data_IF_278501675513
#
_entry.id   IF_278501675513
#
_cell.length_a   1.000
_cell.length_b   1.000
_cell.length_c   1.000
_cell.angle_alpha   90.00
_cell.angle_beta   90.00
_cell.angle_gamma   90.00
#
_symmetry.space_group_name_H-M   'P 1'
#
loop_
_entity.id
_entity.type
_entity.pdbx_description
1 polymer ?
#
# COMPACT_ATOMS: atom_id res chain seq x y z
N UNK A 1 -7.72 9.54 -1.79
CA UNK A 1 -6.79 9.69 -2.14
C UNK A 1 -6.42 8.77 -3.44
N UNK A 2 -5.56 9.14 -4.58
CA UNK A 2 -5.65 7.69 -5.29
C UNK A 2 -3.79 7.26 -5.35
N UNK A 3 -3.05 8.06 -4.32
CA UNK A 3 -1.64 7.51 -4.41
C UNK A 3 -1.13 7.01 -3.11
N UNK A 4 -2.14 6.13 -2.01
CA UNK A 4 -1.64 5.52 -1.56
C UNK A 4 -0.92 3.91 -1.60
N UNK A 5 -0.04 3.82 -1.34
CA UNK A 5 0.93 2.72 -2.13
C UNK A 5 0.20 1.62 -1.91
N UNK A 6 -0.53 1.32 -0.54
CA UNK A 6 -1.19 0.12 0.31
C UNK A 6 -2.87 -0.05 -0.48
N UNK A 7 -3.58 1.08 -1.23
CA UNK A 7 -4.61 0.38 -1.62
C UNK A 7 -4.16 0.29 -2.77
N UNK A 8 -5.06 -0.25 -3.36
CA UNK A 8 -5.43 -1.24 -4.98
C UNK A 8 -6.98 -1.03 -5.46
N UNK A 9 -6.69 -0.76 -6.81
CA UNK A 9 -8.50 -0.51 -7.29
C UNK A 9 -9.15 -2.06 -7.24
N UNK A 10 -10.21 -1.37 -7.83
CA UNK A 10 -11.41 -2.79 -7.94
C UNK A 10 -10.47 -3.63 -8.83
N UNK A 11 -10.68 -5.34 -8.65
CA UNK A 11 -10.16 -6.14 -10.02
C UNK A 11 -11.03 -6.27 -11.27
N UNK A 12 -10.23 -5.96 -12.22
CA UNK A 12 -10.94 -6.45 -13.92
C UNK A 12 -11.78 -7.77 -13.48
N UNK A 13 -13.38 -7.60 -13.77
CA UNK A 13 -13.53 -9.04 -13.99
C UNK A 13 -13.21 -9.83 -14.93
N UNK A 14 -13.76 -11.37 -14.05
CA UNK A 14 -12.97 -12.16 -15.03
C UNK A 14 -13.74 -12.39 -16.47
N UNK A 15 -14.83 -11.99 -16.95
CA UNK A 15 -16.05 -11.70 -17.82
C UNK A 15 -14.71 -10.86 -18.93
N UNK A 16 -14.24 -9.42 -18.24
CA UNK A 16 -13.70 -8.58 -19.02
C UNK A 16 -12.24 -9.09 -19.19
N UNK A 17 -11.63 -9.86 -18.44
CA UNK A 17 -10.35 -10.29 -18.71
C UNK A 17 -9.95 -11.36 -19.31
N UNK A 18 -11.27 -12.36 -19.78
CA UNK A 18 -11.34 -13.49 -20.47
C UNK A 18 -11.61 -12.87 -22.09
N UNK A 19 -12.15 -11.26 -22.07
CA UNK A 19 -12.52 -11.33 -23.35
C UNK A 19 -11.59 -10.46 -24.17
N UNK A 20 -10.78 -9.50 -23.13
CA UNK A 20 -9.05 -9.02 -23.32
C UNK A 20 -8.37 -10.23 -24.26
N UNK A 21 -7.76 -11.40 -23.14
CA UNK A 21 -7.30 -12.83 -23.68
C UNK A 21 -7.44 -12.92 -25.09
N UNK A 22 -9.04 -13.45 -25.58
CA UNK A 22 -9.39 -13.92 -26.78
C UNK A 22 -9.28 -12.76 -28.14
N UNK A 23 -9.68 -11.33 -27.29
CA UNK A 23 -9.70 -10.31 -28.23
C UNK A 23 -7.74 -10.18 -28.59
N UNK A 24 -7.10 -10.31 -27.92
CA UNK A 24 -5.53 -10.27 -28.06
C UNK A 24 -4.61 -12.13 -28.36
N UNK A 25 -5.53 -13.00 -28.48
CA UNK A 25 -5.62 -13.89 -28.86
C UNK A 25 -5.65 -13.86 -30.88
N UNK A 26 -6.97 -13.18 -30.81
CA UNK A 26 -7.30 -13.35 -32.28
C UNK A 26 -6.66 -12.28 -32.78
N UNK A 27 -5.65 -11.56 -32.82
CA UNK A 27 -5.14 -10.35 -32.84
C UNK A 27 -6.19 -8.84 -33.26
N UNK A 28 -7.29 -8.61 -32.20
CA UNK A 28 -8.11 -7.76 -32.91
C UNK A 28 -7.39 -6.69 -32.01
N UNK A 29 -6.83 -6.87 -31.30
CA UNK A 29 -5.97 -6.15 -30.31
C UNK A 29 -4.48 -6.21 -29.14
N UNK A 30 -3.98 -5.48 -28.93
CA UNK A 30 -2.94 -5.78 -27.98
C UNK A 30 -3.90 -6.12 -26.35
N UNK A 31 -3.05 -7.47 -25.83
CA UNK A 31 -2.85 -7.05 -24.10
C UNK A 31 -3.09 -6.04 -23.33
N UNK A 32 -4.04 -5.42 -23.15
CA UNK A 32 -2.98 -4.20 -21.86
C UNK A 32 -2.42 -4.90 -20.65
N UNK A 33 -1.66 -4.33 -20.60
CA UNK A 33 -0.86 -5.01 -19.25
C UNK A 33 -1.01 -3.71 -18.56
N UNK A 34 -1.97 -3.44 -17.04
CA UNK A 34 -2.00 -2.83 -16.05
C UNK A 34 -1.83 -3.08 -14.84
N UNK A 35 -0.80 -2.25 -14.60
CA UNK A 35 -0.09 -2.72 -12.97
C UNK A 35 -0.83 -2.09 -11.64
N UNK A 36 -1.71 -0.90 -12.07
CA UNK A 36 -2.78 -0.57 -11.11
C UNK A 36 -3.35 -1.29 -10.24
N UNK A 37 -3.59 -2.66 -10.82
CA UNK A 37 -4.64 -3.97 -10.04
C UNK A 37 -3.33 -4.75 -9.58
N UNK A 38 -2.44 -4.14 -8.47
CA UNK A 38 -1.19 -4.93 -8.04
C UNK A 38 -2.22 -6.22 -7.26
N UNK A 39 -1.31 -7.68 -7.15
CA UNK A 39 -1.92 -8.56 -6.83
C UNK A 39 -2.34 -8.66 -5.26
N UNK A 40 -1.63 -7.54 -4.28
CA UNK A 40 -1.91 -7.40 -2.96
C UNK A 40 -1.60 -5.70 -2.67
N UNK A 41 -2.70 -6.11 -1.78
CA UNK A 41 -3.11 -4.38 -1.29
C UNK A 41 -4.91 -4.48 -0.60
N UNK A 42 -4.52 -3.56 -0.02
CA UNK A 42 -6.45 -3.03 0.54
C UNK A 42 -7.06 -2.45 -0.02
N UNK A 43 -8.63 -3.09 -0.57
CA UNK A 43 -9.55 -2.28 -1.41
C UNK A 43 -9.39 -0.78 -0.86
N UNK A 44 -9.47 0.04 -2.25
CA UNK A 44 -9.31 1.60 -2.39
C UNK A 44 -10.50 2.49 -1.71
N UNK A 45 -11.54 1.78 -2.19
CA UNK A 45 -13.08 1.50 -1.51
C UNK A 45 -13.44 1.67 -0.24
N UNK A 46 -12.30 1.14 0.99
CA UNK A 46 -12.20 0.78 2.28
C UNK A 46 -11.24 1.93 2.95
N UNK A 47 -10.43 2.43 2.04
CA UNK A 47 -9.30 3.65 2.61
C UNK A 47 -9.83 3.87 4.40
N UNK A 48 -11.43 4.55 4.62
CA UNK A 48 -11.67 5.29 5.63
C UNK A 48 -12.64 4.14 6.37
N UNK A 49 -12.53 4.44 7.41
CA UNK A 49 -13.70 3.47 8.15
C UNK A 49 -14.90 3.95 7.77
N UNK A 50 -15.78 2.89 8.48
CA UNK A 50 -17.71 3.60 7.67
C UNK A 50 -18.17 4.35 8.69
N UNK A 51 -17.69 4.48 10.21
CA UNK A 51 -17.80 5.72 10.74
C UNK A 51 -19.84 5.03 11.39
N UNK A 52 -20.30 6.43 11.98
CA UNK A 52 -21.65 6.60 12.75
C UNK A 52 -22.24 7.24 11.93
N UNK A 53 -24.03 6.92 11.90
CA UNK A 53 -25.02 8.16 11.64
C UNK A 53 -24.44 9.90 13.12
N UNK A 54 -24.30 10.37 12.13
CA UNK A 54 -24.14 11.71 13.18
C UNK A 54 -22.73 11.91 12.94
N UNK A 55 -21.86 11.07 12.36
CA UNK A 55 -20.36 11.51 12.21
C UNK A 55 -19.78 10.64 13.57
N UNK A 56 -18.65 10.38 13.42
CA UNK A 56 -17.40 9.83 14.08
C UNK A 56 -16.06 10.58 14.33
N UNK A 57 -15.84 11.39 15.08
CA UNK A 57 -14.79 11.54 15.19
C UNK A 57 -13.29 11.16 15.01
N UNK A 58 -11.88 10.86 14.44
CA UNK A 58 -10.71 10.27 14.39
C UNK A 58 -10.12 10.93 14.74
N UNK A 59 -9.00 10.57 15.67
CA UNK A 59 -7.62 11.22 15.31
C UNK A 59 -6.96 10.84 14.56
N UNK A 60 -6.55 12.05 13.63
CA UNK A 60 -5.24 11.91 12.21
C UNK A 60 -4.13 11.99 12.78
N UNK A 61 -3.12 10.79 13.24
CA UNK A 61 -1.75 11.21 13.55
C UNK A 61 -0.70 11.19 11.90
N UNK A 62 -0.03 12.18 12.35
CA UNK A 62 1.06 12.19 11.40
C UNK A 62 2.69 12.61 12.08
N UNK A 63 3.46 11.41 12.18
CA UNK A 63 4.95 12.24 12.14
C UNK A 63 5.81 12.02 10.80
N UNK A 64 7.02 13.08 11.01
CA UNK A 64 8.35 12.93 9.97
C UNK A 64 9.43 12.39 10.86
N UNK A 65 10.19 11.48 10.37
CA UNK A 65 11.38 10.31 10.80
C UNK A 65 12.56 10.87 9.35
N UNK A 66 13.72 10.64 10.25
CA UNK A 66 14.57 10.41 9.24
C UNK A 66 14.17 9.65 8.19
N UNK A 67 14.99 9.34 6.47
CA UNK A 67 14.55 8.74 5.87
C UNK A 67 15.74 6.97 6.28
N UNK A 68 15.36 6.08 6.59
CA UNK A 68 16.48 4.95 6.62
C UNK A 68 16.50 4.20 5.19
N UNK A 69 17.90 4.07 4.64
CA UNK A 69 17.90 3.20 3.33
C UNK A 69 17.67 1.45 3.31
N UNK A 70 16.34 1.27 3.00
CA UNK A 70 16.64 -0.25 2.66
C UNK A 70 18.00 -1.00 2.35
N UNK A 71 18.25 -2.22 2.93
CA UNK A 71 19.52 -3.33 2.40
C UNK A 71 19.20 -3.57 1.02
N UNK A 72 17.91 -4.08 0.60
CA UNK A 72 17.52 -4.43 -0.81
C UNK A 72 16.93 -3.02 -1.41
N UNK A 73 17.94 -2.46 -2.49
CA UNK A 73 17.54 -1.16 -3.19
C UNK A 73 16.02 -2.00 -3.74
N UNK A 74 14.88 -1.11 -4.49
CA UNK A 74 13.76 -1.16 -4.88
C UNK A 74 14.45 -1.44 -6.66
N UNK A 75 13.61 -2.81 -7.15
CA UNK A 75 14.31 -3.00 -8.34
C UNK A 75 15.38 -3.98 -8.63
N UNK A 76 16.48 -4.00 -8.03
CA UNK A 76 18.01 -4.24 -8.16
C UNK A 76 18.05 -5.43 -6.71
N UNK A 77 16.98 -5.87 -6.55
CA UNK A 77 17.12 -7.43 -5.27
C UNK A 77 15.95 -7.79 -5.11
N UNK A 78 15.70 -9.02 -4.23
CA UNK A 78 14.86 -9.15 -3.65
C UNK A 78 14.81 -9.76 -2.39
N UNK A 79 13.55 -9.03 -1.47
CA UNK A 79 13.53 -9.19 -0.05
C UNK A 79 12.17 -9.89 0.37
N UNK A 80 12.51 -11.36 0.59
CA UNK A 80 11.98 -12.70 0.82
C UNK A 80 10.72 -12.26 1.97
N UNK A 81 11.33 -11.51 2.70
CA UNK A 81 10.91 -11.34 4.52
C UNK A 81 9.49 -10.20 4.46
N UNK A 82 9.40 -9.59 3.33
CA UNK A 82 8.30 -9.00 3.08
C UNK A 82 8.09 -8.61 1.37
N UNK A 83 7.02 -9.56 0.96
CA UNK A 83 6.39 -9.98 -0.28
C UNK A 83 5.49 -10.37 -0.22
N UNK A 84 4.36 -9.75 -1.23
CA UNK A 84 3.14 -9.27 -1.70
C UNK A 84 2.97 -10.70 -2.83
N UNK A 85 4.13 -11.66 -3.13
CA UNK A 85 4.23 -12.21 -4.34
C UNK A 85 5.12 -11.25 -5.66
N UNK A 86 4.38 -10.79 -6.63
CA UNK A 86 4.95 -9.84 -7.31
C UNK A 86 5.86 -8.81 -7.10
N UNK A 87 6.99 -9.07 -7.48
CA UNK A 87 8.18 -7.84 -6.93
C UNK A 87 9.81 -7.97 -6.81
N UNK A 88 10.33 -7.04 -6.24
CA UNK A 88 11.60 -7.25 -5.22
C UNK A 88 10.96 -7.72 -4.06
N UNK A 89 10.15 -7.09 -3.70
CA UNK A 89 9.89 -7.73 -2.28
C UNK A 89 10.32 -6.29 -1.13
N UNK A 90 11.30 -5.25 -1.92
CA UNK A 90 12.12 -4.31 -1.25
C UNK A 90 11.50 -3.41 -0.52
N UNK A 91 11.83 -2.89 0.78
CA UNK A 91 10.77 -1.94 1.17
C UNK A 91 11.23 -0.21 0.33
N UNK A 92 10.02 0.05 0.69
CA UNK A 92 10.14 1.25 -0.47
C UNK A 92 9.42 2.42 0.24
N UNK A 93 9.22 2.24 1.50
CA UNK A 93 8.98 3.32 2.55
C UNK A 93 10.59 3.69 3.17
N UNK A 94 10.70 2.92 3.98
CA UNK A 94 11.70 3.04 4.70
C UNK A 94 12.40 1.29 5.06
N UNK A 95 13.59 1.49 6.20
CA UNK A 95 13.72 -0.06 7.13
C UNK A 95 13.17 0.10 8.65
N UNK A 96 12.26 0.90 8.88
CA UNK A 96 11.60 1.16 10.30
C UNK A 96 10.92 -0.06 10.31
N UNK A 97 10.38 -0.44 11.67
CA UNK A 97 9.14 -1.91 11.84
C UNK A 97 7.76 -1.51 11.24
N UNK A 98 6.96 -2.22 10.94
CA UNK A 98 5.75 -1.99 10.49
C UNK A 98 5.11 -1.34 11.80
N UNK A 99 4.28 -0.32 11.76
CA UNK A 99 3.70 0.35 12.76
C UNK A 99 4.64 1.56 13.10
N UNK A 100 5.80 1.68 13.21
CA UNK A 100 6.41 2.48 13.80
C UNK A 100 6.21 3.82 13.41
N UNK A 101 5.73 4.61 14.52
CA UNK A 101 6.42 4.44 16.50
C UNK A 101 5.21 3.99 17.37
N UNK A 102 4.09 3.25 16.74
CA UNK A 102 2.89 2.56 17.10
C UNK A 102 3.60 0.94 17.52
N UNK A 103 4.11 0.70 17.19
CA UNK A 103 4.61 -0.28 17.66
C UNK A 103 4.92 -1.40 19.11
N UNK A 104 5.56 -0.02 19.83
CA UNK A 104 5.97 -0.16 20.91
C UNK A 104 4.62 0.11 22.05
N UNK A 105 5.23 -0.24 23.17
CA UNK A 105 4.29 0.45 24.11
C UNK A 105 4.67 2.00 24.46
N UNK A 106 4.35 2.27 24.51
CA UNK A 106 4.18 4.07 24.69
C UNK A 106 4.47 4.52 25.99
N UNK A 107 5.54 5.09 26.57
CA UNK A 107 5.35 6.11 27.27
C UNK A 107 5.09 7.41 27.41
N UNK A 108 3.70 8.08 27.64
CA UNK A 108 3.45 8.71 27.33
C UNK A 108 4.21 10.40 28.57
N UNK A 109 5.24 10.32 29.06
CA UNK A 109 6.03 11.08 29.64
C UNK A 109 7.33 11.75 28.54
N UNK A 110 7.41 10.87 27.59
CA UNK A 110 8.14 10.79 26.16
C UNK A 110 8.02 10.86 25.11
N UNK A 111 6.50 10.74 24.86
CA UNK A 111 5.73 10.55 23.68
C UNK A 111 5.64 12.10 23.27
N UNK A 112 5.43 12.73 23.72
CA UNK A 112 5.44 14.11 22.93
C UNK A 112 6.74 15.37 22.27
N UNK A 113 7.37 14.94 20.99
CA UNK A 113 8.29 15.43 20.33
C UNK A 113 7.52 16.22 19.09
N UNK A 114 8.94 17.25 19.09
CA UNK A 114 8.23 17.91 17.58
C UNK A 114 7.88 17.57 16.68
N UNK A 115 8.10 16.36 16.07
CA UNK A 115 8.09 15.55 14.73
C UNK A 115 6.72 15.19 14.66
N UNK A 116 5.61 14.95 15.87
CA UNK A 116 4.68 14.27 15.89
C UNK A 116 3.66 14.77 15.89
N UNK A 117 2.41 14.62 15.33
CA UNK A 117 1.39 15.74 15.24
C UNK A 117 -0.33 14.74 15.03
N UNK A 118 -1.29 15.64 15.90
CA UNK A 118 -2.72 14.61 15.62
C UNK A 118 -3.64 15.82 16.31
#
# INVERSE_FOLDING_TARGET
>A
STKFPLYVQDRTSYFELYKWVMDAYNGVKKFPLDMTEAHCGFPSRLMLPKGKKGGMPFQLYFIVSPYHAPSTPQYEGYDYTLNCGVGSGARYVDTLPFGYPLERKIDEAEWFVPNMYY
#
